data_IF_782682172336
#
_entry.id   IF_782682172336
#
_cell.length_a   1.000
_cell.length_b   1.000
_cell.length_c   1.000
_cell.angle_alpha   90.00
_cell.angle_beta   90.00
_cell.angle_gamma   90.00
#
_symmetry.space_group_name_H-M   'P 1'
#
loop_
_entity.id
_entity.type
_entity.pdbx_description
1 polymer ?
#
# COMPACT_ATOMS: atom_id res chain seq x y z
N UNK A 1 -2.49 0.49 -2.47
CA UNK A 1 -2.60 -0.40 -0.96
C UNK A 1 -1.68 -0.22 0.15
N UNK A 2 -2.12 -0.36 1.39
CA UNK A 2 -0.91 0.08 2.54
C UNK A 2 -0.68 -1.54 2.62
N UNK A 3 0.52 -1.49 2.91
CA UNK A 3 1.40 -3.08 3.44
C UNK A 3 1.51 -3.00 4.31
N UNK A 4 1.03 -2.41 5.78
CA UNK A 4 1.60 -2.05 6.98
C UNK A 4 -0.21 -1.15 8.14
N UNK A 5 -0.49 -1.77 9.30
CA UNK A 5 -0.78 -1.06 10.08
C UNK A 5 -0.13 0.55 10.61
N UNK A 6 -0.74 1.38 10.19
CA UNK A 6 0.02 2.74 10.46
C UNK A 6 -1.27 3.52 11.89
N UNK A 7 -2.79 3.33 11.59
CA UNK A 7 -3.42 3.92 12.31
C UNK A 7 -4.88 3.08 12.80
N UNK A 8 -5.21 2.26 13.25
CA UNK A 8 -6.20 1.69 13.04
C UNK A 8 -7.66 2.25 13.37
N UNK A 9 -7.71 2.52 14.47
CA UNK A 9 -9.18 3.62 14.78
C UNK A 9 -9.27 4.24 14.07
N UNK A 10 -8.62 4.65 12.53
CA UNK A 10 -8.95 5.70 11.88
C UNK A 10 -8.99 4.75 10.15
N UNK A 11 -8.84 3.93 10.14
CA UNK A 11 -9.17 2.74 8.78
C UNK A 11 -7.96 2.88 8.14
N UNK A 12 -6.43 3.21 8.62
CA UNK A 12 -5.73 3.33 8.04
C UNK A 12 -4.54 1.74 8.61
N UNK A 13 -5.04 1.18 8.09
CA UNK A 13 -4.80 -0.64 8.19
C UNK A 13 -3.76 -1.13 6.65
N UNK A 14 -3.34 -2.02 6.70
CA UNK A 14 -2.88 -2.98 6.33
C UNK A 14 -4.07 -3.40 5.20
N UNK A 15 -3.42 -3.59 3.84
CA UNK A 15 -4.49 -3.55 2.99
C UNK A 15 -6.06 -2.72 2.19
N UNK A 16 -5.63 -1.00 2.99
CA UNK A 16 -6.50 0.11 3.15
C UNK A 16 -5.97 -0.01 1.39
N UNK A 17 -6.78 0.62 0.88
CA UNK A 17 -6.90 0.83 -0.53
C UNK A 17 -6.76 2.51 -0.85
N UNK A 18 -6.41 2.84 -2.15
CA UNK A 18 -6.77 4.53 -2.56
C UNK A 18 -5.93 4.67 -3.25
N UNK A 19 -6.14 6.23 -3.94
CA UNK A 19 -5.83 6.63 -4.95
C UNK A 19 -4.24 7.57 -5.18
N UNK A 20 -3.27 7.28 -5.60
CA UNK A 20 -2.00 8.65 -5.54
C UNK A 20 -3.04 9.87 -6.56
N UNK A 21 -3.16 10.81 -5.43
CA UNK A 21 -3.05 12.02 -6.20
C UNK A 21 -2.28 12.73 -7.03
N UNK A 22 -1.54 12.99 -5.44
CA UNK A 22 -0.02 14.13 -5.68
C UNK A 22 1.68 13.17 -5.39
N UNK A 23 2.26 13.70 -5.70
CA UNK A 23 3.81 12.98 -5.29
C UNK A 23 4.66 14.02 -5.26
N UNK A 24 4.96 14.29 -4.45
CA UNK A 24 5.69 15.81 -3.82
C UNK A 24 7.57 15.34 -3.66
N UNK A 25 8.53 16.16 -4.57
CA UNK A 25 9.51 15.72 -4.90
C UNK A 25 10.29 17.30 -3.76
N UNK A 26 11.45 16.99 -3.11
CA UNK A 26 11.87 18.09 -2.67
C UNK A 26 12.71 18.99 -4.12
N UNK A 27 12.64 20.50 -4.23
CA UNK A 27 13.22 21.40 -5.06
C UNK A 27 14.49 20.64 -6.02
N UNK A 28 15.45 20.65 -5.15
CA UNK A 28 16.90 20.02 -6.02
C UNK A 28 17.47 18.68 -6.00
N UNK A 29 16.32 17.68 -5.56
CA UNK A 29 16.80 16.46 -5.62
C UNK A 29 16.14 15.19 -7.15
N UNK A 30 16.13 16.08 -8.23
CA UNK A 30 14.96 15.44 -8.68
C UNK A 30 14.25 14.13 -8.70
N UNK A 31 13.14 13.84 -10.02
CA UNK A 31 12.68 12.66 -9.95
C UNK A 31 13.25 11.09 -9.77
N UNK A 32 14.65 11.54 -9.67
CA UNK A 32 15.41 10.05 -9.65
C UNK A 32 15.65 9.94 -8.19
N UNK A 33 15.39 10.67 -7.21
CA UNK A 33 15.49 10.35 -5.68
C UNK A 33 14.03 9.71 -5.18
N UNK A 34 13.88 9.53 -4.15
CA UNK A 34 12.84 9.04 -3.20
C UNK A 34 12.28 10.46 -2.44
N UNK A 35 10.21 10.55 -3.35
CA UNK A 35 9.68 11.33 -2.97
C UNK A 35 9.78 12.23 -1.61
N UNK A 36 9.48 12.99 -1.34
CA UNK A 36 9.33 13.29 0.50
C UNK A 36 7.90 13.31 1.03
N UNK A 37 6.88 12.97 0.05
CA UNK A 37 5.68 12.44 0.22
C UNK A 37 4.39 12.21 -0.90
N UNK A 38 3.74 11.14 -0.73
CA UNK A 38 2.92 10.72 -1.28
C UNK A 38 1.83 10.59 -0.93
N UNK A 39 0.55 11.89 -1.34
CA UNK A 39 -0.40 12.33 -1.29
C UNK A 39 -1.68 10.88 -2.01
N UNK A 40 -2.30 10.52 -0.50
CA UNK A 40 -3.36 9.93 -1.51
C UNK A 40 -4.79 9.62 -0.74
N UNK A 41 -5.44 9.53 -1.80
CA UNK A 41 -6.84 9.53 -1.00
C UNK A 41 -7.64 8.17 -1.21
N UNK A 42 -7.84 7.93 0.39
CA UNK A 42 -8.31 6.57 0.71
C UNK A 42 -9.41 6.27 0.75
N UNK A 43 -10.31 5.08 0.34
CA UNK A 43 -11.43 4.46 0.56
C UNK A 43 -12.21 4.93 1.55
N UNK A 44 -11.60 4.44 2.67
CA UNK A 44 -12.15 3.94 4.02
C UNK A 44 -12.07 4.98 4.99
N UNK A 45 -11.00 5.64 4.70
CA UNK A 45 -10.28 6.40 6.18
C UNK A 45 -11.02 7.41 6.38
N UNK A 46 -11.29 7.32 7.88
CA UNK A 46 -11.38 8.54 8.68
C UNK A 46 -11.44 9.64 9.05
N UNK A 47 -9.86 9.55 9.57
CA UNK A 47 -8.98 10.33 10.08
C UNK A 47 -8.76 11.89 9.59
N UNK A 48 -7.63 12.57 9.70
CA UNK A 48 -7.13 13.88 9.61
C UNK A 48 -7.16 13.86 8.16
N UNK A 49 -7.04 14.42 7.60
CA UNK A 49 -7.08 14.85 5.60
C UNK A 49 -6.77 16.06 5.29
N UNK A 50 -6.18 16.33 4.43
CA UNK A 50 -5.62 18.46 4.00
C UNK A 50 -6.76 18.08 2.29
N UNK A 51 -7.39 18.61 2.41
CA UNK A 51 -8.37 19.06 1.25
C UNK A 51 -7.57 19.70 -0.13
N UNK A 52 -7.16 18.77 -1.01
CA UNK A 52 -6.42 19.36 -1.95
C UNK A 52 -7.57 20.83 -2.98
N UNK A 53 -7.02 20.93 -4.08
CA UNK A 53 -7.79 22.21 -4.69
C UNK A 53 -8.78 21.69 -5.56
N UNK A 54 -8.84 20.17 -5.70
CA UNK A 54 -10.07 19.93 -6.13
C UNK A 54 -11.78 19.31 -5.26
N UNK A 55 -11.00 19.31 -4.29
CA UNK A 55 -11.97 19.46 -3.26
C UNK A 55 -11.72 17.63 -2.78
N UNK A 56 -10.86 17.03 -2.92
CA UNK A 56 -10.26 15.72 -2.56
C UNK A 56 -9.88 15.40 -1.19
N UNK A 57 -9.68 15.04 -0.45
CA UNK A 57 -9.58 14.63 0.84
C UNK A 57 -8.25 13.07 1.11
N UNK A 58 -6.76 13.96 0.97
CA UNK A 58 -5.64 13.55 1.24
C UNK A 58 -4.79 13.15 2.27
N UNK A 59 -4.50 11.88 2.23
CA UNK A 59 -3.49 12.13 3.20
C UNK A 59 -2.20 11.56 2.93
N UNK A 60 -1.23 12.62 3.75
CA UNK A 60 0.73 12.63 3.48
C UNK A 60 1.06 11.13 3.95
N UNK A 61 1.57 10.90 3.03
CA UNK A 61 2.67 9.67 3.49
C UNK A 61 3.84 9.89 2.96
N UNK A 62 4.70 9.49 4.30
CA UNK A 62 6.25 9.50 4.15
C UNK A 62 6.78 7.81 3.95
N UNK A 63 7.84 8.07 3.73
CA UNK A 63 9.09 6.94 3.92
C UNK A 63 9.30 6.51 5.28
N UNK A 64 9.09 4.72 5.47
CA UNK A 64 9.24 4.39 6.60
C UNK A 64 10.42 3.40 6.53
N UNK A 65 10.90 3.26 7.63
CA UNK A 65 12.79 2.37 7.63
C UNK A 65 11.82 1.06 8.48
N UNK A 66 11.80 -0.09 7.81
CA UNK A 66 11.80 -1.08 8.22
C UNK A 66 13.46 -1.52 8.68
N UNK A 67 13.37 -2.30 9.71
CA UNK A 67 14.40 -3.34 10.07
C UNK A 67 14.45 -4.48 10.11
N UNK A 68 14.90 -5.12 9.88
CA UNK A 68 15.24 -6.99 10.22
C UNK A 68 16.71 -7.68 10.92
N UNK A 69 16.65 -8.88 11.19
CA UNK A 69 17.95 -9.38 11.08
C UNK A 69 18.03 -10.15 10.10
N UNK A 70 19.04 -10.15 9.38
CA UNK A 70 19.27 -11.33 7.92
C UNK A 70 20.87 -11.84 8.68
N UNK A 71 20.68 -12.58 7.68
CA UNK A 71 22.46 -13.77 8.17
C UNK A 71 23.04 -13.72 8.44
N UNK A 72 23.63 -11.94 8.03
CA UNK A 72 24.78 -11.41 7.90
C UNK A 72 24.68 -10.04 9.06
N UNK A 73 23.83 -9.98 9.53
CA UNK A 73 23.49 -8.64 10.82
C UNK A 73 21.83 -8.08 10.13
N UNK A 74 22.00 -6.90 11.18
CA UNK A 74 20.52 -6.02 10.82
C UNK A 74 20.81 -5.11 9.89
N UNK A 75 19.42 -5.42 8.63
CA UNK A 75 19.15 -5.07 7.30
C UNK A 75 18.15 -3.81 7.31
N UNK A 76 18.30 -3.08 6.74
CA UNK A 76 16.97 -1.28 7.05
C UNK A 76 16.72 -1.66 5.54
N UNK A 77 15.69 -0.97 5.31
CA UNK A 77 14.66 -0.41 3.75
C UNK A 77 14.16 0.93 4.56
N UNK A 78 14.45 1.81 4.20
CA UNK A 78 13.56 2.88 3.64
C UNK A 78 12.71 3.15 2.30
N UNK A 79 11.07 2.61 2.44
CA UNK A 79 10.35 2.93 1.47
C UNK A 79 9.14 3.44 1.80
N UNK A 80 8.18 3.62 0.82
CA UNK A 80 6.65 3.89 1.39
C UNK A 80 5.96 2.58 1.41
N UNK A 81 5.39 2.21 2.38
CA UNK A 81 4.38 1.15 3.02
C UNK A 81 3.12 1.16 2.01
N UNK A 82 3.25 0.92 0.66
CA UNK A 82 2.93 1.00 -0.36
C UNK A 82 2.98 -0.25 -1.47
N UNK A 83 1.92 -0.87 -1.93
CA UNK A 83 2.15 -1.89 -3.08
C UNK A 83 0.99 -1.78 -4.13
N UNK A 84 1.40 -1.57 -5.66
CA UNK A 84 0.33 -1.04 -6.42
C UNK A 84 -0.56 -2.69 -6.35
N UNK A 85 -1.72 -2.24 -6.88
CA UNK A 85 -2.77 -3.13 -6.64
C UNK A 85 -3.88 -3.83 -7.47
N UNK A 86 -3.14 -3.21 -9.18
CA UNK A 86 -4.15 -3.58 -10.46
C UNK A 86 -4.19 -5.23 -10.38
N UNK A 87 -3.02 -5.74 -9.71
CA UNK A 87 -2.85 -7.34 -10.09
C UNK A 87 -2.04 -7.32 -8.44
N UNK A 88 -2.64 -8.82 -7.86
CA UNK A 88 -1.78 -9.25 -6.59
C UNK A 88 -1.69 -10.50 -6.71
N UNK A 89 -0.31 -11.02 -6.57
CA UNK A 89 -0.72 -12.33 -6.50
C UNK A 89 -1.24 -12.94 -5.06
N UNK A 90 -1.95 -14.51 -6.11
CA UNK A 90 -2.98 -15.18 -4.70
C UNK A 90 -2.06 -15.48 -3.14
N UNK A 91 -0.94 -15.74 -3.25
CA UNK A 91 -0.42 -15.60 -2.24
C UNK A 91 0.03 -15.01 -1.15
N UNK A 92 -0.26 -13.64 -1.81
CA UNK A 92 -0.41 -12.36 -1.05
C UNK A 92 -1.40 -11.65 -0.49
N UNK A 93 -2.62 -12.28 -1.00
CA UNK A 93 -3.80 -11.91 -0.66
C UNK A 93 -4.09 -12.75 0.52
N UNK A 94 -3.11 -13.18 1.06
CA UNK A 94 -3.49 -14.50 2.28
C UNK A 94 -3.63 -13.61 3.39
N UNK A 95 -4.78 -13.92 4.23
CA UNK A 95 -5.35 -12.77 5.17
C UNK A 95 -5.39 -11.42 4.89
N UNK A 96 -5.88 -10.83 4.07
CA UNK A 96 -6.74 -9.34 3.72
C UNK A 96 -7.84 -9.68 3.08
N UNK A 97 -8.67 -8.21 3.68
CA UNK A 97 -10.28 -8.55 3.69
C UNK A 97 -9.68 -7.49 2.55
N UNK A 98 -10.57 -8.33 1.33
CA UNK A 98 -10.90 -7.19 -0.16
C UNK A 98 -12.37 -6.78 -0.51
N UNK A 99 -12.84 -5.84 -0.30
CA UNK A 99 -14.22 -5.28 -1.23
C UNK A 99 -14.95 -6.04 -2.03
N UNK A 100 -13.74 -6.18 -3.18
CA UNK A 100 -13.88 -6.43 -4.94
C UNK A 100 -12.74 -6.82 -5.21
N UNK A 101 -13.12 -8.54 -5.85
CA UNK A 101 -11.58 -8.89 -6.33
C UNK A 101 -11.75 -9.52 -8.00
N UNK A 102 -11.25 -9.35 -9.00
CA UNK A 102 -11.66 -9.57 -10.15
C UNK A 102 -10.20 -10.61 -10.26
N UNK A 103 -10.57 -12.12 -10.48
CA UNK A 103 -9.40 -12.73 -10.53
C UNK A 103 -9.00 -13.42 -11.94
N UNK A 104 -7.90 -13.64 -12.15
CA UNK A 104 -7.33 -14.16 -13.43
C UNK A 104 -6.39 -15.90 -12.88
N UNK A 105 -7.26 -16.84 -13.04
CA UNK A 105 -6.68 -17.94 -12.68
C UNK A 105 -5.67 -18.56 -13.93
N UNK A 106 -5.55 -17.87 -14.92
CA UNK A 106 -4.58 -18.37 -15.98
C UNK A 106 -5.28 -19.96 -17.03
N UNK A 107 -4.20 -20.82 -17.28
CA UNK A 107 -4.40 -22.25 -18.17
C UNK A 107 -4.29 -23.14 -16.40
N UNK A 108 -4.02 -22.99 -15.97
CA UNK A 108 -3.58 -24.45 -14.85
C UNK A 108 -3.68 -23.57 -13.43
N UNK A 109 -3.93 -24.67 -12.63
CA UNK A 109 -3.91 -24.73 -11.02
C UNK A 109 -2.11 -24.88 -10.77
N UNK A 110 -1.61 -23.68 -9.78
CA UNK A 110 -0.22 -23.93 -9.53
C UNK A 110 0.17 -24.83 -8.14
N UNK A 111 -1.21 -24.96 -7.21
CA UNK A 111 -0.80 -25.41 -6.37
C UNK A 111 -2.64 -25.63 -5.27
N UNK A 112 -2.80 -26.95 -5.03
CA UNK A 112 -3.86 -27.40 -4.20
C UNK A 112 -4.10 -26.19 -2.75
N UNK A 113 -5.44 -25.84 -3.24
CA UNK A 113 -5.62 -25.14 -2.15
C UNK A 113 -5.95 -23.49 -1.98
N UNK A 114 -5.62 -22.92 -3.78
CA UNK A 114 -5.74 -21.83 -4.03
C UNK A 114 -7.03 -21.33 -4.18
N UNK A 115 -8.08 -22.07 -4.21
CA UNK A 115 -9.45 -22.18 -4.77
C UNK A 115 -10.28 -21.87 -3.67
N UNK A 116 -9.81 -22.19 -2.39
CA UNK A 116 -10.51 -22.35 -1.04
C UNK A 116 -10.81 -21.03 -0.58
N UNK A 117 -9.76 -20.24 -0.31
CA UNK A 117 -9.96 -18.93 0.03
C UNK A 117 -10.62 -17.53 -0.79
N UNK A 118 -11.40 -17.75 -1.48
CA UNK A 118 -12.30 -17.41 -2.49
C UNK A 118 -13.53 -17.69 -2.58
N UNK A 119 -14.16 -18.32 -1.87
CA UNK A 119 -15.68 -18.72 -1.63
C UNK A 119 -15.79 -18.55 0.02
#
# INVERSE_FOLDING_TARGET
>A
MLTANLWVSTGFVNGATGTITDILYKEESGHKSLPTAILVSFDQYRGQTLTNLDGISDVPNVPIRSMWEGKSGICSRLQFPFSLTWAIKVHKLQDLTLSKVVTDLGKREFAAGLLVYHL
#
